data_IF_519467830742
#
_entry.id   IF_519467830742
#
_cell.length_a   1.000
_cell.length_b   1.000
_cell.length_c   1.000
_cell.angle_alpha   90.00
_cell.angle_beta   90.00
_cell.angle_gamma   90.00
#
_symmetry.space_group_name_H-M   'P 1'
#
loop_
_entity.id
_entity.type
_entity.pdbx_description
1 polymer ?
#
# COMPACT_ATOMS: atom_id res chain seq x y z
N UNK A 1 24.79 -17.45 9.61
CA UNK A 1 24.34 -18.68 9.22
C UNK A 1 22.97 -18.53 8.46
N UNK A 2 22.90 -18.85 6.88
CA UNK A 2 21.78 -18.10 6.50
C UNK A 2 20.71 -19.08 6.74
N UNK A 3 19.49 -18.87 6.74
CA UNK A 3 18.11 -19.54 7.19
C UNK A 3 17.82 -20.67 5.65
N UNK A 4 18.46 -21.49 5.76
CA UNK A 4 18.34 -22.99 5.33
C UNK A 4 17.45 -23.80 5.48
N UNK A 5 16.42 -23.95 5.33
CA UNK A 5 15.80 -24.99 6.20
C UNK A 5 15.94 -26.51 5.17
N UNK A 6 16.34 -26.67 4.39
CA UNK A 6 16.97 -28.35 3.69
C UNK A 6 17.78 -27.36 2.60
N UNK A 7 18.79 -28.85 2.07
CA UNK A 7 19.48 -28.40 1.04
C UNK A 7 19.29 -30.10 -0.12
N UNK A 8 18.97 -29.63 -1.52
CA UNK A 8 18.90 -30.70 -2.49
C UNK A 8 19.90 -30.52 -3.22
N UNK A 9 20.84 -31.70 -4.02
CA UNK A 9 21.90 -31.52 -5.05
C UNK A 9 21.01 -32.44 -6.06
N UNK A 10 20.60 -31.90 -7.33
CA UNK A 10 20.23 -32.23 -8.27
C UNK A 10 21.82 -32.83 -9.56
N UNK A 11 21.84 -34.12 -9.92
CA UNK A 11 22.28 -34.61 -11.49
C UNK A 11 21.41 -33.48 -12.57
N UNK A 12 21.72 -33.60 -13.64
CA UNK A 12 21.25 -33.06 -14.79
C UNK A 12 20.29 -34.26 -15.40
N UNK A 13 19.59 -35.37 -14.46
CA UNK A 13 19.04 -35.78 -14.98
C UNK A 13 18.32 -35.90 -13.75
N UNK A 14 17.79 -34.80 -12.84
CA UNK A 14 17.24 -34.70 -12.40
C UNK A 14 16.83 -35.68 -10.69
N UNK A 15 18.29 -36.41 -10.81
CA UNK A 15 18.28 -37.16 -9.29
C UNK A 15 19.04 -36.88 -8.55
N UNK A 16 18.48 -36.97 -7.26
CA UNK A 16 19.07 -36.84 -6.21
C UNK A 16 20.67 -37.13 -5.63
N UNK A 17 21.55 -36.46 -5.41
CA UNK A 17 22.82 -36.37 -4.80
C UNK A 17 23.09 -36.55 -3.25
N UNK A 18 24.22 -37.05 -2.92
CA UNK A 18 24.24 -36.86 -1.48
C UNK A 18 24.68 -35.27 -1.18
N UNK A 19 24.86 -34.22 -0.28
CA UNK A 19 25.22 -33.42 -0.29
C UNK A 19 26.48 -33.09 0.27
N UNK A 20 26.53 -34.47 1.15
CA UNK A 20 27.93 -34.74 1.59
C UNK A 20 28.89 -35.42 0.76
N UNK A 21 29.99 -35.13 0.08
CA UNK A 21 31.29 -35.59 -0.27
C UNK A 21 32.22 -34.91 0.38
N UNK A 22 32.67 -35.00 1.47
CA UNK A 22 34.26 -35.26 1.93
C UNK A 22 34.90 -35.51 0.88
N UNK A 23 36.15 -34.95 0.24
CA UNK A 23 37.43 -34.57 -0.08
C UNK A 23 37.59 -35.82 -1.05
N UNK A 24 37.19 -35.96 -2.44
CA UNK A 24 37.36 -36.40 -3.54
C UNK A 24 37.06 -35.58 -4.74
N UNK A 25 36.93 -34.46 -4.53
CA UNK A 25 36.92 -33.55 -5.59
C UNK A 25 37.99 -33.29 -6.56
N UNK A 26 38.60 -34.67 -6.93
CA UNK A 26 39.89 -35.35 -7.96
C UNK A 26 39.75 -35.91 -8.73
N UNK A 27 38.91 -36.02 -9.54
CA UNK A 27 38.62 -36.43 -11.10
C UNK A 27 37.22 -36.74 -11.38
N UNK A 28 37.30 -36.57 -12.78
CA UNK A 28 35.88 -36.62 -13.53
C UNK A 28 34.69 -36.21 -13.03
N UNK A 29 33.33 -34.96 -13.29
CA UNK A 29 33.64 -34.97 -14.82
C UNK A 29 32.95 -33.42 -14.87
N UNK A 30 32.83 -33.01 -15.81
CA UNK A 30 31.52 -31.85 -16.87
C UNK A 30 30.26 -31.57 -16.15
N UNK A 31 30.03 -32.35 -15.56
CA UNK A 31 28.55 -32.51 -15.51
C UNK A 31 27.49 -31.20 -14.28
N UNK A 32 27.31 -31.20 -15.07
CA UNK A 32 26.03 -29.77 -14.61
C UNK A 32 25.27 -30.29 -13.38
N UNK A 33 25.18 -29.68 -12.29
CA UNK A 33 24.83 -30.00 -10.93
C UNK A 33 23.95 -28.81 -10.32
N UNK A 34 23.02 -29.03 -10.52
CA UNK A 34 21.91 -27.97 -9.72
C UNK A 34 21.63 -28.00 -8.38
N UNK A 35 22.15 -27.09 -7.82
CA UNK A 35 21.80 -26.82 -6.14
C UNK A 35 20.59 -26.36 -6.12
N UNK A 36 19.21 -26.74 -5.09
CA UNK A 36 18.57 -26.10 -4.78
C UNK A 36 18.49 -26.23 -3.02
N UNK A 37 18.25 -24.87 -2.58
CA UNK A 37 18.37 -24.16 -1.36
C UNK A 37 16.40 -24.02 -1.06
N UNK A 38 16.21 -24.72 0.22
CA UNK A 38 14.66 -25.21 0.60
C UNK A 38 15.01 -24.00 1.33
N UNK A 39 13.84 -22.84 1.39
CA UNK A 39 13.61 -22.18 2.76
C UNK A 39 12.49 -21.84 2.98
N UNK A 40 11.87 -22.31 4.18
CA UNK A 40 10.43 -21.99 4.67
C UNK A 40 10.17 -20.86 4.92
N UNK A 41 9.36 -19.91 4.64
CA UNK A 41 9.09 -18.48 5.25
C UNK A 41 7.63 -18.63 6.30
N UNK A 42 7.84 -18.73 7.50
CA UNK A 42 7.17 -18.25 8.43
C UNK A 42 6.03 -16.74 8.27
N UNK A 43 4.87 -17.02 9.28
CA UNK A 43 4.46 -15.59 9.41
C UNK A 43 4.85 -14.64 9.38
N UNK A 44 5.76 -14.15 10.12
CA UNK A 44 6.82 -13.30 10.82
C UNK A 44 7.09 -13.09 9.62
N UNK A 45 7.79 -13.97 8.68
CA UNK A 45 9.03 -13.76 7.68
C UNK A 45 8.24 -12.87 6.58
N UNK A 46 6.75 -13.35 6.07
CA UNK A 46 5.44 -12.38 4.84
C UNK A 46 4.94 -11.33 5.83
N UNK A 47 4.68 -11.28 6.58
CA UNK A 47 3.77 -10.12 7.57
C UNK A 47 4.84 -8.98 7.91
N UNK A 48 5.63 -8.58 7.11
CA UNK A 48 6.51 -7.28 7.30
C UNK A 48 6.41 -6.36 6.11
N UNK A 49 5.50 -6.13 5.99
CA UNK A 49 5.59 -4.89 4.60
C UNK A 49 4.72 -5.56 3.86
N UNK A 50 4.56 -5.28 2.58
CA UNK A 50 4.31 -5.90 1.41
C UNK A 50 3.36 -7.20 1.22
N UNK A 51 2.25 -7.59 1.11
CA UNK A 51 1.90 -8.44 1.34
C UNK A 51 2.57 -9.67 1.02
N UNK A 52 2.44 -11.14 1.52
CA UNK A 52 3.00 -12.51 0.61
C UNK A 52 4.47 -12.63 0.23
N UNK A 53 5.13 -11.17 0.53
CA UNK A 53 6.92 -11.45 0.19
C UNK A 53 7.65 -11.33 1.52
N UNK A 54 8.87 -11.91 1.22
CA UNK A 54 9.89 -12.07 2.43
C UNK A 54 10.55 -10.44 1.81
N UNK A 55 11.14 -10.02 3.36
CA UNK A 55 11.76 -8.88 3.21
C UNK A 55 12.74 -9.09 4.27
N UNK A 56 13.73 -7.48 4.50
CA UNK A 56 14.92 -7.31 4.98
C UNK A 56 15.80 -8.30 4.93
N UNK A 57 15.74 -9.59 5.93
CA UNK A 57 16.80 -10.19 6.63
C UNK A 57 16.47 -11.19 5.43
N UNK A 58 15.27 -11.74 5.83
CA UNK A 58 14.49 -13.14 4.98
C UNK A 58 14.98 -12.95 3.21
N UNK A 59 14.64 -11.75 2.64
CA UNK A 59 14.61 -11.31 1.31
C UNK A 59 16.34 -11.34 0.72
N UNK A 60 17.22 -10.58 2.12
CA UNK A 60 18.67 -10.62 1.62
C UNK A 60 19.38 -12.23 1.79
N UNK A 61 18.72 -13.33 2.51
CA UNK A 61 19.39 -14.05 2.84
C UNK A 61 19.07 -15.07 1.60
N UNK A 62 17.92 -15.09 0.90
CA UNK A 62 17.69 -15.69 -0.27
C UNK A 62 18.34 -14.95 -1.71
N UNK A 63 18.32 -13.89 -1.57
CA UNK A 63 19.37 -12.96 -2.09
C UNK A 63 20.77 -13.71 -2.37
N UNK A 64 21.22 -13.83 -1.08
CA UNK A 64 22.75 -14.59 -1.12
C UNK A 64 22.62 -15.86 -1.33
N UNK A 65 21.90 -16.66 -1.00
CA UNK A 65 21.83 -18.34 -2.15
C UNK A 65 21.93 -18.27 -3.28
N UNK A 66 21.19 -17.65 -3.70
CA UNK A 66 21.06 -17.18 -5.58
C UNK A 66 22.12 -16.72 -5.59
N UNK A 67 23.18 -16.03 -5.27
CA UNK A 67 24.39 -15.84 -5.47
C UNK A 67 25.14 -16.78 -5.36
N UNK A 68 25.05 -17.62 -4.51
CA UNK A 68 26.06 -18.90 -4.02
C UNK A 68 25.60 -20.13 -5.22
N UNK A 69 24.97 -19.59 -6.32
CA UNK A 69 24.57 -20.33 -7.41
C UNK A 69 23.40 -21.54 -6.62
N UNK A 70 22.51 -21.52 -5.71
CA UNK A 70 21.33 -21.72 -5.58
C UNK A 70 20.20 -21.54 -6.33
N UNK A 71 19.92 -22.49 -7.01
CA UNK A 71 18.14 -22.37 -6.77
C UNK A 71 17.17 -22.29 -5.34
N UNK A 72 16.23 -21.19 -5.07
CA UNK A 72 15.69 -20.62 -3.98
C UNK A 72 14.27 -21.22 -4.48
N UNK A 73 13.99 -22.70 -3.08
CA UNK A 73 12.79 -22.60 -3.44
C UNK A 73 12.19 -22.64 -2.11
N UNK A 74 11.13 -21.62 -2.12
CA UNK A 74 10.43 -20.83 -1.41
C UNK A 74 9.24 -20.99 -1.02
N UNK A 75 8.87 -21.94 0.31
CA UNK A 75 7.65 -22.04 0.53
C UNK A 75 6.94 -21.51 1.80
N UNK A 76 6.13 -21.05 1.02
CA UNK A 76 5.13 -20.00 2.28
C UNK A 76 4.35 -20.73 3.55
N UNK A 77 3.86 -19.89 4.73
CA UNK A 77 3.58 -20.88 5.12
C UNK A 77 1.77 -20.76 5.42
N UNK A 78 1.15 -20.08 4.10
CA UNK A 78 0.25 -19.35 4.08
C UNK A 78 -0.50 -20.61 2.62
N UNK A 79 0.43 -21.95 2.26
CA UNK A 79 0.51 -22.53 1.38
C UNK A 79 0.82 -24.18 1.45
N UNK A 80 1.57 -24.52 2.60
CA UNK A 80 2.40 -25.23 3.26
C UNK A 80 1.92 -25.04 4.51
N UNK A 81 1.06 -26.17 5.48
CA UNK A 81 0.73 -26.57 6.48
C UNK A 81 1.42 -28.28 6.87
N UNK A 82 1.99 -27.92 7.86
CA UNK A 82 2.84 -29.59 8.37
C UNK A 82 1.74 -30.39 9.04
N UNK A 83 0.68 -30.02 9.30
CA UNK A 83 -0.45 -31.06 9.67
C UNK A 83 -1.55 -31.51 8.58
N UNK A 84 -0.98 -30.73 7.45
CA UNK A 84 -1.96 -31.36 6.60
C UNK A 84 -1.49 -32.48 6.21
N UNK A 85 -2.51 -33.75 5.40
CA UNK A 85 -2.56 -35.04 5.10
C UNK A 85 -1.06 -34.74 4.28
N UNK A 86 -0.59 -36.25 4.06
CA UNK A 86 1.06 -36.05 3.65
C UNK A 86 0.86 -36.05 2.18
N UNK A 87 -0.22 -36.41 1.65
CA UNK A 87 -0.14 -36.90 0.33
C UNK A 87 -0.32 -35.20 -0.65
N UNK A 88 -1.03 -34.66 0.14
CA UNK A 88 -0.76 -33.20 -0.27
C UNK A 88 0.39 -32.61 -0.02
N UNK A 89 0.54 -32.65 1.28
CA UNK A 89 2.45 -32.28 1.32
C UNK A 89 3.51 -32.47 0.48
N UNK A 90 3.07 -33.66 0.06
CA UNK A 90 3.87 -34.26 -1.17
C UNK A 90 3.81 -33.79 -2.38
N UNK A 91 2.91 -33.90 -2.55
CA UNK A 91 2.24 -33.09 -3.97
C UNK A 91 2.04 -31.68 -4.30
N UNK A 92 2.14 -30.79 -3.22
CA UNK A 92 2.67 -29.25 -3.46
C UNK A 92 3.70 -29.08 -3.13
N UNK A 93 5.21 -29.85 -3.08
CA UNK A 93 6.21 -29.84 -2.49
C UNK A 93 7.11 -30.25 -4.12
N UNK A 94 6.50 -31.67 -4.61
CA UNK A 94 6.56 -31.95 -5.83
C UNK A 94 6.20 -31.05 -7.06
N UNK A 95 5.46 -30.66 -6.96
CA UNK A 95 4.94 -29.35 -7.87
C UNK A 95 6.06 -28.12 -7.61
N UNK A 96 6.25 -27.58 -6.56
CA UNK A 96 6.71 -26.47 -6.48
C UNK A 96 8.41 -26.81 -7.10
N UNK A 97 8.80 -27.97 -6.86
CA UNK A 97 10.42 -28.57 -7.84
C UNK A 97 10.18 -28.67 -8.96
N UNK A 98 9.22 -29.11 -9.65
CA UNK A 98 8.67 -29.28 -11.13
C UNK A 98 8.44 -27.18 -11.41
N UNK A 99 7.98 -26.54 -11.32
CA UNK A 99 8.12 -25.22 -11.48
C UNK A 99 9.36 -24.52 -11.16
N UNK A 100 10.31 -24.85 -10.42
CA UNK A 100 11.26 -24.61 -10.29
C UNK A 100 12.41 -24.60 -11.37
N UNK A 101 12.65 -26.09 -11.71
CA UNK A 101 13.02 -26.69 -13.14
C UNK A 101 13.04 -26.41 -14.38
N UNK A 102 11.54 -26.12 -14.49
CA UNK A 102 10.48 -25.69 -15.33
C UNK A 102 11.04 -24.44 -16.37
N UNK A 103 12.18 -23.48 -15.24
CA UNK A 103 11.94 -22.57 -15.07
C UNK A 103 12.02 -21.32 -17.09
N UNK A 104 12.39 -22.64 -17.70
CA UNK A 104 12.90 -21.79 -19.18
C UNK A 104 11.25 -20.71 -19.76
N UNK A 105 9.85 -21.68 -19.92
CA UNK A 105 8.75 -21.45 -20.07
C UNK A 105 7.88 -20.55 -19.56
N UNK A 106 8.18 -20.51 -18.24
CA UNK A 106 7.22 -19.83 -17.15
C UNK A 106 7.53 -18.46 -16.56
N UNK A 107 8.98 -18.21 -16.98
CA UNK A 107 9.20 -16.92 -16.81
C UNK A 107 8.71 -15.95 -17.45
N UNK A 108 8.41 -15.98 -19.04
CA UNK A 108 7.69 -14.66 -19.37
C UNK A 108 6.06 -14.74 -18.85
N UNK A 109 5.87 -16.04 -18.60
CA UNK A 109 4.39 -15.63 -18.50
C UNK A 109 4.11 -14.91 -17.10
N UNK A 110 5.00 -15.35 -15.79
CA UNK A 110 5.09 -14.60 -14.38
C UNK A 110 5.79 -13.46 -14.97
N UNK A 111 6.51 -12.94 -15.65
CA UNK A 111 6.83 -11.41 -15.72
C UNK A 111 5.43 -11.05 -16.70
N UNK A 112 5.06 -11.47 -17.46
CA UNK A 112 4.02 -11.21 -17.85
C UNK A 112 2.62 -11.17 -16.98
N UNK A 113 2.21 -12.04 -16.10
CA UNK A 113 1.30 -11.81 -14.82
C UNK A 113 1.35 -10.51 -14.41
N UNK A 114 2.69 -10.63 -13.32
CA UNK A 114 3.46 -9.76 -12.26
C UNK A 114 3.04 -8.57 -13.47
N UNK A 115 3.69 -8.10 -14.63
CA UNK A 115 3.62 -6.85 -15.07
C UNK A 115 2.04 -6.11 -15.35
N UNK A 116 1.39 -7.29 -15.52
CA UNK A 116 -0.12 -6.72 -15.21
C UNK A 116 -0.55 -7.18 -14.43
N UNK A 117 -0.37 -7.76 -12.69
CA UNK A 117 -1.08 -7.59 -12.07
C UNK A 117 -0.14 -6.11 -10.93
N UNK A 118 0.69 -5.99 -11.00
CA UNK A 118 1.56 -4.52 -10.62
C UNK A 118 1.03 -3.18 -11.39
N UNK A 119 0.20 -3.55 -12.58
CA UNK A 119 -0.57 -2.58 -13.37
C UNK A 119 -1.89 -2.20 -12.82
N UNK A 120 -2.27 -3.13 -12.06
CA UNK A 120 -3.47 -2.77 -11.52
C UNK A 120 -3.43 -2.39 -9.87
N UNK A 121 -2.42 -2.06 -9.61
CA UNK A 121 -2.03 -1.30 -7.94
C UNK A 121 -2.35 0.07 -8.40
N UNK A 122 -3.39 1.01 -8.13
CA UNK A 122 -2.97 2.06 -8.82
C UNK A 122 -2.88 3.02 -8.15
N UNK A 123 -1.75 2.96 -7.04
CA UNK A 123 -1.38 4.21 -5.63
C UNK A 123 0.22 3.63 -5.79
N UNK A 124 1.17 3.04 -6.38
CA UNK A 124 2.26 2.71 -6.37
C UNK A 124 3.15 4.19 -7.29
N UNK A 125 4.05 5.47 -6.56
CA UNK A 125 4.80 6.22 -7.53
C UNK A 125 5.54 5.55 -8.54
N UNK A 126 6.00 5.69 -9.39
CA UNK A 126 6.39 5.24 -10.49
C UNK A 126 7.31 6.71 -11.19
N UNK A 127 8.45 6.55 -11.54
CA UNK A 127 8.99 7.89 -12.17
C UNK A 127 8.77 8.54 -13.41
N UNK A 128 7.73 7.16 -14.12
CA UNK A 128 7.24 7.73 -15.89
C UNK A 128 5.76 8.38 -15.54
N UNK A 129 5.08 8.59 -14.78
CA UNK A 129 3.94 9.04 -14.31
C UNK A 129 4.35 10.87 -14.59
N UNK A 130 3.10 11.69 -15.33
CA UNK A 130 3.44 12.80 -15.95
C UNK A 130 2.81 13.60 -14.47
N UNK A 131 3.19 14.73 -14.86
CA UNK A 131 2.37 15.40 -13.25
C UNK A 131 1.02 16.25 -13.48
N UNK A 132 0.19 16.01 -14.66
CA UNK A 132 -0.80 15.54 -15.31
C UNK A 132 -1.79 14.64 -14.62
N UNK A 133 -0.96 13.58 -14.34
CA UNK A 133 -1.67 12.14 -13.38
C UNK A 133 -1.74 12.38 -12.43
N UNK A 134 -3.09 12.41 -11.74
CA UNK A 134 -3.82 12.59 -10.35
C UNK A 134 -2.98 12.21 -8.88
N UNK A 135 -2.09 10.93 -9.74
CA UNK A 135 -1.15 10.07 -8.79
C UNK A 135 0.07 11.15 -8.12
N UNK A 136 0.85 11.46 -8.95
CA UNK A 136 1.59 12.70 -8.59
C UNK A 136 1.27 14.34 -7.66
N UNK A 137 -0.08 14.32 -7.78
CA UNK A 137 -0.92 15.65 -7.14
C UNK A 137 -0.68 15.12 -6.60
N UNK A 138 -0.15 16.63 -5.26
CA UNK A 138 -0.37 16.75 -3.87
C UNK A 138 -1.31 15.99 -2.89
N UNK A 139 -1.54 15.95 -1.46
CA UNK A 139 -2.49 15.71 -1.09
C UNK A 139 -3.03 16.55 0.37
N UNK A 140 -4.19 16.81 0.35
CA UNK A 140 -4.37 17.99 1.30
C UNK A 140 -5.27 17.12 2.15
N UNK A 141 -5.70 17.09 3.53
CA UNK A 141 -6.57 16.97 4.21
C UNK A 141 -6.85 18.01 5.28
N UNK A 142 -8.39 17.71 5.60
CA UNK A 142 -8.43 19.25 6.51
C UNK A 142 -7.83 19.32 7.99
N UNK A 143 -7.62 17.63 8.10
CA UNK A 143 -6.71 18.23 9.57
C UNK A 143 -5.49 18.90 9.59
N UNK A 144 -4.63 18.92 8.04
CA UNK A 144 -3.26 19.84 8.07
C UNK A 144 -3.24 21.12 8.35
N UNK A 145 -4.94 21.92 8.43
CA UNK A 145 -4.98 22.99 8.91
C UNK A 145 -5.96 23.50 9.66
N UNK A 146 -6.05 22.14 10.49
CA UNK A 146 -7.57 22.85 11.65
C UNK A 146 -6.22 22.76 12.96
N UNK A 147 -6.81 24.26 12.94
CA UNK A 147 -6.26 25.09 14.65
C UNK A 147 -6.77 23.81 16.20
N UNK A 148 -7.35 22.76 15.89
CA UNK A 148 -8.25 22.25 17.11
C UNK A 148 -7.45 21.22 17.08
N UNK A 149 -6.17 20.49 16.10
CA UNK A 149 -5.15 19.67 16.23
C UNK A 149 -3.68 20.02 16.21
N UNK A 150 -3.29 19.12 17.02
CA UNK A 150 -1.91 19.27 17.77
C UNK A 150 -1.00 18.69 16.32
N UNK A 151 0.16 19.08 16.28
CA UNK A 151 0.99 18.33 15.35
C UNK A 151 1.54 16.78 15.23
N UNK A 152 0.84 16.24 16.56
CA UNK A 152 1.09 14.65 16.44
C UNK A 152 -0.24 14.84 15.85
N UNK A 153 -1.68 14.96 15.83
CA UNK A 153 -2.54 14.58 15.65
C UNK A 153 -2.60 15.22 13.72
N UNK A 154 -1.68 16.00 13.28
CA UNK A 154 -1.41 15.83 11.62
C UNK A 154 -1.20 17.40 11.26
N UNK A 155 -1.94 18.14 12.16
CA UNK A 155 -1.63 19.70 11.56
C UNK A 155 -0.21 19.56 10.98
N UNK A 156 -0.03 20.68 10.36
CA UNK A 156 1.25 21.25 9.32
C UNK A 156 1.52 22.90 9.90
N UNK A 157 0.39 23.49 9.83
CA UNK A 157 0.85 25.10 10.01
C UNK A 157 0.61 25.25 11.56
N UNK A 158 1.26 26.40 11.54
CA UNK A 158 1.64 27.09 12.64
C UNK A 158 -0.26 27.53 13.34
N UNK A 159 -0.24 27.71 14.48
CA UNK A 159 -1.87 27.70 15.09
C UNK A 159 -2.57 29.04 14.83
N UNK A 160 -1.48 30.09 14.78
CA UNK A 160 -2.20 31.36 14.15
C UNK A 160 -2.49 31.36 12.67
N UNK A 161 -1.89 30.47 12.25
CA UNK A 161 -2.16 30.35 10.33
C UNK A 161 -3.45 29.35 10.70
N UNK A 162 -4.04 28.41 11.18
CA UNK A 162 -4.90 27.43 11.28
C UNK A 162 -6.12 27.89 11.11
N UNK A 163 -6.94 26.75 10.62
CA UNK A 163 -8.61 27.37 11.06
C UNK A 163 -9.70 26.67 12.01
N UNK A 164 -10.34 26.72 12.08
CA UNK A 164 -11.07 26.45 13.83
C UNK A 164 -11.84 24.93 12.45
N UNK A 165 -11.98 23.84 12.51
CA UNK A 165 -12.28 22.99 11.73
C UNK A 165 -13.00 22.93 10.02
N UNK A 166 -11.89 22.84 9.68
CA UNK A 166 -12.32 23.06 7.98
C UNK A 166 -12.55 21.60 7.19
N UNK A 167 -13.68 22.36 6.45
CA UNK A 167 -13.82 21.04 5.44
C UNK A 167 -13.51 20.65 4.22
N UNK A 168 -13.19 19.57 3.84
CA UNK A 168 -12.62 19.70 2.51
C UNK A 168 -13.30 20.36 1.33
N UNK A 169 -14.96 20.29 1.29
CA UNK A 169 -15.40 21.70 0.83
C UNK A 169 -14.85 22.88 0.69
N UNK A 170 -14.74 23.52 2.08
CA UNK A 170 -14.18 24.95 1.91
C UNK A 170 -12.88 24.68 1.01
N UNK A 171 -11.55 23.48 1.44
CA UNK A 171 -10.66 24.14 0.43
C UNK A 171 -11.01 23.66 -0.98
N UNK A 172 -11.81 22.96 -1.38
CA UNK A 172 -12.05 22.51 -3.08
C UNK A 172 -12.59 24.21 -3.71
N UNK A 173 -13.26 24.64 -2.68
CA UNK A 173 -13.79 26.20 -2.81
C UNK A 173 -13.02 27.01 -3.24
N UNK A 174 -12.32 27.42 -2.26
CA UNK A 174 -11.19 28.25 -2.23
C UNK A 174 -10.02 28.15 -2.94
N UNK A 175 -9.35 26.47 -3.38
CA UNK A 175 -8.54 26.73 -4.40
C UNK A 175 -9.00 26.39 -5.63
N UNK A 176 -10.26 26.19 -6.24
CA UNK A 176 -10.63 25.99 -7.23
C UNK A 176 -10.80 27.81 -7.85
N UNK A 177 -11.38 28.53 -6.90
CA UNK A 177 -11.35 30.07 -7.31
C UNK A 177 -9.93 30.44 -7.22
N UNK A 178 -8.88 30.13 -6.50
CA UNK A 178 -7.48 30.62 -7.23
C UNK A 178 -7.05 29.58 -8.61
N UNK A 179 -7.90 28.94 -9.32
CA UNK A 179 -7.26 28.10 -10.70
C UNK A 179 -6.62 27.31 -10.61
N UNK A 180 -6.62 26.80 -9.25
CA UNK A 180 -5.99 25.43 -9.55
C UNK A 180 -6.89 23.96 -9.98
N UNK A 181 -5.94 23.03 -10.47
CA UNK A 181 -6.75 21.75 -10.80
C UNK A 181 -6.79 20.61 -9.63
N UNK A 182 -8.21 20.31 -9.16
CA UNK A 182 -8.51 19.70 -7.63
C UNK A 182 -9.49 18.37 -8.44
N UNK A 183 -8.73 17.30 -7.51
CA UNK A 183 -9.46 15.99 -7.36
C UNK A 183 -10.06 15.90 -5.99
N UNK A 184 -11.57 15.71 -5.88
CA UNK A 184 -11.88 14.91 -4.85
C UNK A 184 -12.18 13.42 -4.59
N UNK A 185 -11.28 13.31 -3.17
CA UNK A 185 -11.19 11.28 -2.83
C UNK A 185 -12.28 11.66 -1.22
N UNK A 186 -12.71 10.56 -1.47
CA UNK A 186 -13.55 9.99 -0.34
C UNK A 186 -12.76 9.35 0.55
N UNK A 187 -11.64 9.74 1.17
CA UNK A 187 -10.17 9.15 1.93
C UNK A 187 -10.55 9.93 3.24
N UNK A 188 -10.47 8.95 4.14
CA UNK A 188 -10.04 9.31 5.50
C UNK A 188 -8.74 9.36 6.33
N UNK A 189 -7.85 10.78 6.58
CA UNK A 189 -6.87 10.85 7.16
C UNK A 189 -6.64 9.96 8.31
N UNK A 190 -5.05 9.05 8.00
CA UNK A 190 -5.12 8.25 8.65
C UNK A 190 -4.46 8.19 10.52
N UNK A 191 -4.38 9.29 11.07
CA UNK A 191 -4.57 9.96 12.47
C UNK A 191 -5.97 10.76 12.75
N UNK A 192 -6.61 10.71 12.06
CA UNK A 192 -7.79 11.34 12.02
C UNK A 192 -8.71 9.87 13.02
N UNK A 193 -9.18 10.26 14.67
CA UNK A 193 -10.25 9.61 15.62
C UNK A 193 -11.54 9.27 15.12
N UNK A 194 -12.19 10.50 14.71
CA UNK A 194 -12.88 10.16 14.17
C UNK A 194 -13.61 9.65 12.72
N UNK A 195 -14.81 8.85 12.27
CA UNK A 195 -15.16 8.26 11.16
C UNK A 195 -16.13 8.65 10.69
N UNK A 196 -16.79 10.16 11.16
CA UNK A 196 -17.67 10.73 10.51
C UNK A 196 -17.51 11.10 9.19
N UNK A 197 -18.39 11.10 8.75
CA UNK A 197 -18.43 12.04 7.21
C UNK A 197 -17.68 13.11 7.00
N UNK A 198 -18.27 13.86 8.02
CA UNK A 198 -17.94 15.41 8.05
C UNK A 198 -16.33 15.45 7.98
N UNK A 199 -15.23 14.63 8.44
CA UNK A 199 -14.18 14.67 8.02
C UNK A 199 -13.57 13.89 7.27
N UNK A 200 -13.95 13.27 6.25
CA UNK A 200 -13.52 12.61 5.65
C UNK A 200 -13.45 13.54 4.03
N UNK A 201 -12.74 13.23 3.47
CA UNK A 201 -12.23 13.82 2.22
C UNK A 201 -10.18 14.44 2.09
N UNK A 202 -10.19 13.72 1.09
CA UNK A 202 -8.73 14.09 0.09
C UNK A 202 -8.92 15.08 -0.12
N UNK A 203 -8.12 16.06 -0.83
CA UNK A 203 -8.01 16.97 -1.72
C UNK A 203 -6.91 16.52 -2.24
N UNK A 204 -6.93 16.43 -4.00
CA UNK A 204 -5.65 16.20 -4.83
C UNK A 204 -5.05 17.38 -4.98
N UNK A 205 -4.29 18.38 -5.63
CA UNK A 205 -4.17 19.82 -6.31
C UNK A 205 -2.76 19.13 -7.09
N UNK A 206 -2.99 19.87 -8.64
CA UNK A 206 -2.07 19.56 -9.18
C UNK A 206 -0.87 20.99 -9.33
N UNK A 207 0.26 20.71 -8.45
CA UNK A 207 0.75 22.25 -8.85
C UNK A 207 1.85 22.83 -9.94
N UNK A 208 2.43 21.43 -10.82
CA UNK A 208 3.16 21.76 -11.79
C UNK A 208 2.90 21.32 -12.80
N UNK A 209 2.94 21.79 -14.15
CA UNK A 209 2.48 21.22 -15.46
C UNK A 209 3.57 19.74 -16.08
N UNK A 210 3.44 19.37 -16.33
CA UNK A 210 4.02 18.10 -17.88
C UNK A 210 5.70 18.67 -17.89
N UNK A 211 4.91 20.20 -18.15
CA UNK A 211 6.29 20.81 -18.31
C UNK A 211 7.82 21.48 -17.69
N UNK A 212 7.09 21.24 -16.10
CA UNK A 212 7.81 21.42 -14.88
C UNK A 212 7.49 22.79 -14.35
N UNK A 213 6.97 23.87 -15.14
CA UNK A 213 6.36 25.14 -15.14
C UNK A 213 4.97 25.15 -13.93
N UNK A 214 5.14 25.83 -12.94
CA UNK A 214 4.09 26.27 -12.06
C UNK A 214 2.42 26.61 -12.50
N UNK A 215 1.70 26.06 -12.25
CA UNK A 215 0.54 26.04 -12.66
C UNK A 215 0.09 27.67 -12.29
N UNK A 216 0.15 28.07 -11.09
CA UNK A 216 0.12 29.34 -10.60
C UNK A 216 1.71 29.83 -9.68
N UNK A 217 2.27 30.96 -10.00
CA UNK A 217 3.13 31.24 -9.35
C UNK A 217 3.23 31.95 -7.95
N UNK A 218 1.89 32.30 -7.94
CA UNK A 218 1.85 32.10 -6.01
C UNK A 218 1.50 30.81 -5.73
N UNK A 219 1.51 30.01 -5.94
CA UNK A 219 1.55 28.26 -4.86
C UNK A 219 2.87 27.57 -5.38
N UNK A 220 4.07 27.86 -5.58
CA UNK A 220 5.20 27.26 -6.00
C UNK A 220 5.50 26.00 -4.54
N UNK A 221 5.18 25.92 -3.97
CA UNK A 221 5.21 24.64 -2.49
C UNK A 221 3.77 24.89 -2.05
N UNK A 222 4.05 23.29 -1.58
CA UNK A 222 2.46 22.83 -0.67
C UNK A 222 2.79 23.63 0.26
N UNK A 223 3.28 24.36 1.35
CA UNK A 223 3.14 25.07 2.11
C UNK A 223 2.31 26.28 1.97
N UNK A 224 3.02 26.76 0.48
CA UNK A 224 2.41 28.18 0.42
C UNK A 224 0.95 27.98 0.09
N UNK A 225 0.59 26.69 -0.54
CA UNK A 225 -1.27 26.11 -0.52
C UNK A 225 -1.90 26.51 0.81
N UNK A 226 -0.84 25.85 1.82
CA UNK A 226 -1.80 25.48 3.15
C UNK A 226 -1.74 27.05 3.84
N UNK A 227 -1.27 27.97 3.69
CA UNK A 227 -0.84 29.51 4.25
C UNK A 227 -1.83 30.30 3.71
N UNK A 228 -1.91 29.93 2.15
CA UNK A 228 -3.51 30.26 1.93
C UNK A 228 -4.51 29.79 2.02
N UNK A 229 -4.77 29.01 2.32
CA UNK A 229 -5.68 28.02 2.36
C UNK A 229 -6.63 28.60 4.31
N UNK A 230 -5.20 28.74 4.93
CA UNK A 230 -5.44 29.43 6.37
C UNK A 230 -6.23 30.80 6.75
N UNK A 231 -5.84 31.74 5.31
CA UNK A 231 -6.16 33.24 5.21
C UNK A 231 -7.60 33.10 4.69
N UNK A 232 -7.63 32.02 3.66
CA UNK A 232 -9.12 32.91 3.23
C UNK A 232 -9.97 31.68 3.11
N UNK A 233 -9.83 30.59 3.90
CA UNK A 233 -11.42 29.91 4.51
C UNK A 233 -11.95 30.70 5.54
N UNK A 234 -11.48 31.57 6.46
CA UNK A 234 -12.30 32.60 7.11
C UNK A 234 -13.07 33.46 6.77
N UNK A 235 -12.37 33.84 5.32
CA UNK A 235 -13.28 34.70 4.72
C UNK A 235 -14.59 34.66 3.85
N UNK A 236 -14.70 33.13 3.87
CA UNK A 236 -15.54 32.30 3.04
C UNK A 236 -17.15 32.98 3.57
N UNK A 237 -17.73 33.56 2.40
CA UNK A 237 -19.40 33.75 2.72
C UNK A 237 -20.34 32.44 3.73
N UNK A 238 -19.75 31.16 3.43
CA UNK A 238 -20.24 30.04 3.98
C UNK A 238 -20.11 30.00 5.59
N UNK A 239 -19.23 30.86 6.29
CA UNK A 239 -18.81 31.15 7.66
C UNK A 239 -19.08 32.63 8.20
N UNK A 240 -19.68 33.34 7.44
CA UNK A 240 -20.15 34.87 7.49
C UNK A 240 -21.36 34.94 8.02
N UNK A 241 -21.97 33.88 8.50
CA UNK A 241 -23.10 33.81 9.00
C UNK A 241 -23.35 32.75 10.14
N UNK A 242 -22.17 32.63 10.46
CA UNK A 242 -22.35 31.66 11.98
C UNK A 242 -21.84 31.91 13.03
N UNK A 243 -21.73 33.13 13.28
CA UNK A 243 -21.17 33.77 14.68
C UNK A 243 -23.09 33.98 15.47
N UNK A 244 -23.28 32.61 16.02
CA UNK A 244 -24.40 32.20 16.53
C UNK A 244 -24.82 30.39 17.00
N UNK A 245 -23.94 30.02 18.01
CA UNK A 245 -24.03 28.80 18.33
C UNK A 245 -25.16 27.97 17.25
N UNK A 246 -24.97 26.52 17.65
CA UNK A 246 -25.05 25.55 18.40
C UNK A 246 -24.64 24.35 17.43
N UNK A 247 -24.25 23.36 18.65
CA UNK A 247 -23.69 21.63 18.64
C UNK A 247 -25.37 21.23 17.78
N UNK A 248 -25.42 20.61 16.67
CA UNK A 248 -26.94 20.38 16.80
C UNK A 248 -26.48 18.72 16.84
N UNK A 249 -26.95 18.03 17.84
CA UNK A 249 -27.37 16.97 18.57
C UNK A 249 -28.46 16.45 17.09
N UNK A 250 -28.28 15.17 16.89
CA UNK A 250 -29.53 14.90 16.05
C UNK A 250 -30.39 14.40 16.99
N UNK A 251 -31.77 14.96 17.06
CA UNK A 251 -32.63 14.41 17.80
C UNK A 251 -33.76 13.64 16.76
N UNK A 252 -33.81 12.38 16.74
CA UNK A 252 -34.26 11.11 16.10
C UNK A 252 -36.06 11.73 16.34
N UNK A 253 -36.22 12.28 15.34
CA UNK A 253 -37.78 12.42 15.47
C UNK A 253 -38.79 10.76 15.13
N UNK A 254 -39.37 10.08 15.96
CA UNK A 254 -40.26 8.74 15.61
C UNK A 254 -41.80 9.31 15.85
N UNK A 255 -42.47 9.52 15.04
CA UNK A 255 -43.79 9.77 14.88
C UNK A 255 -44.48 8.09 15.25
N UNK A 256 -44.98 8.43 16.55
CA UNK A 256 -46.33 7.68 16.94
C UNK A 256 -47.26 7.93 16.35
N UNK A 257 -48.21 7.31 15.69
CA UNK A 257 -50.09 7.44 15.35
C UNK A 257 -50.02 6.61 15.82
N UNK A 258 -51.24 6.37 16.83
CA UNK A 258 -51.82 5.44 17.39
C UNK A 258 -52.95 5.67 16.93
N UNK A 259 -54.06 5.15 16.31
CA UNK A 259 -55.59 4.68 16.13
C UNK A 259 -56.02 3.28 15.37
N UNK A 260 -56.03 1.98 16.39
CA UNK A 260 -57.16 1.80 17.09
C UNK A 260 -57.97 0.85 16.36
N UNK A 261 -58.12 -0.67 16.25
CA UNK A 261 -58.84 -1.65 16.56
C UNK A 261 -59.55 -2.20 15.02
N UNK A 262 -59.47 -3.53 14.78
CA UNK A 262 -60.51 -4.75 15.02
C UNK A 262 -60.17 -5.85 14.38
N UNK A 263 -59.92 -6.87 14.78
CA UNK A 263 -60.48 -8.13 14.54
C UNK A 263 -60.06 -8.91 13.39
N UNK A 264 -59.85 -10.14 14.04
CA UNK A 264 -60.36 -11.75 13.96
C UNK A 264 -59.75 -11.91 12.21
N UNK A 265 -59.33 -12.64 11.46
CA UNK A 265 -59.49 -14.24 10.75
C UNK A 265 -58.19 -15.32 10.89
#
# INVERSE_FOLDING_TARGET
MFKQNGECVLDAKCNPIPVVEKAQANQSSNQKRTRIGIVAWDYHDLCRGVHNEPNGVAALGAQLLEKKGYKVMAIPHTDFNPRDKLVRRVQYLEQQLKNLLSTGKYKRILEAVYSSLMAAVPLMWSPDKKHSDRERWICIYPAYINSKKTLAEGRRVSKEKAVENPTHQEIRDVLSAAGLKIGVENKLYSRERSKEMLYRGRIRVQIKNDDETLINPLFPTRDSILVYLGQMIPKLKSRSGKTGGSEQSQAQQSGATKKKSKGRR
#
